data_IF_683428229254
#
_entry.id   IF_683428229254
#
_cell.length_a   1.000
_cell.length_b   1.000
_cell.length_c   1.000
_cell.angle_alpha   90.00
_cell.angle_beta   90.00
_cell.angle_gamma   90.00
#
_symmetry.space_group_name_H-M   'P 1'
#
loop_
_entity.id
_entity.type
_entity.pdbx_description
1 polymer ?
#
# COMPACT_ATOMS: atom_id res chain seq x y z
N UNK A 1 -3.44 24.99 -2.46
CA UNK A 1 -1.94 24.20 -3.01
C UNK A 1 -2.18 24.91 -4.79
N UNK A 2 -1.36 24.89 -5.15
CA UNK A 2 -1.26 24.53 -7.38
C UNK A 2 -2.00 23.83 -7.64
N UNK A 3 -1.87 23.79 -9.54
CA UNK A 3 -2.48 22.82 -10.10
C UNK A 3 -2.00 21.96 -9.80
N UNK A 4 -0.37 21.88 -9.81
CA UNK A 4 0.40 20.85 -10.35
C UNK A 4 0.77 20.48 -8.72
N UNK A 5 0.40 20.69 -7.67
CA UNK A 5 0.17 19.64 -6.05
C UNK A 5 -1.14 18.68 -6.74
N UNK A 6 -2.18 19.28 -7.04
CA UNK A 6 -3.33 18.12 -6.70
C UNK A 6 -3.36 17.24 -7.89
N UNK A 7 -2.66 17.55 -9.18
CA UNK A 7 -1.92 16.46 -10.15
C UNK A 7 -1.47 15.83 -9.77
N UNK A 8 -0.51 16.20 -9.06
CA UNK A 8 1.09 15.04 -8.19
C UNK A 8 0.28 14.37 -7.21
N UNK A 9 -0.58 14.70 -6.76
CA UNK A 9 -1.77 13.87 -5.45
C UNK A 9 -2.42 12.72 -6.02
N UNK A 10 -2.74 12.92 -7.40
CA UNK A 10 -3.66 12.20 -8.11
C UNK A 10 -3.04 11.36 -8.94
N UNK A 11 -1.98 11.83 -9.50
CA UNK A 11 -1.26 10.67 -10.29
C UNK A 11 -0.68 9.10 -9.22
N UNK A 12 -0.04 9.90 -8.53
CA UNK A 12 1.13 9.48 -7.28
C UNK A 12 -0.06 8.35 -6.51
N UNK A 13 -1.30 9.00 -6.00
CA UNK A 13 -2.25 7.89 -5.46
C UNK A 13 -3.05 6.80 -6.54
N UNK A 14 -3.57 7.18 -8.11
CA UNK A 14 -4.03 6.57 -8.64
C UNK A 14 -3.33 5.63 -9.72
N UNK A 15 -1.52 5.63 -9.05
CA UNK A 15 -0.60 4.51 -9.61
C UNK A 15 -0.92 3.70 -9.17
N UNK A 16 -1.23 3.28 -7.88
CA UNK A 16 -1.59 2.01 -6.87
C UNK A 16 -2.59 1.80 -6.96
N UNK A 17 -4.00 1.82 -7.43
CA UNK A 17 -5.41 1.59 -8.10
C UNK A 17 -5.35 0.67 -9.03
N UNK A 18 -4.90 0.73 -10.38
CA UNK A 18 -4.34 -0.68 -11.29
C UNK A 18 -3.75 -1.75 -10.83
N UNK A 19 -2.80 -1.23 -9.73
CA UNK A 19 -2.02 -2.56 -9.08
C UNK A 19 -2.52 -2.93 -7.74
N UNK A 20 -3.54 -2.95 -7.28
CA UNK A 20 -4.07 -3.03 -6.10
C UNK A 20 -5.28 -4.24 -6.79
N UNK A 21 -6.08 -3.91 -7.59
CA UNK A 21 -7.24 -4.52 -8.56
C UNK A 21 -6.97 -5.47 -8.75
N UNK A 22 -5.73 -5.41 -9.67
CA UNK A 22 -4.66 -6.59 -10.25
C UNK A 22 -4.85 -7.39 -9.36
N UNK A 23 -3.56 -7.11 -8.33
CA UNK A 23 -3.61 -8.17 -7.07
C UNK A 23 -4.88 -8.69 -6.40
N UNK A 24 -5.40 -8.00 -5.83
CA UNK A 24 -6.90 -8.25 -5.19
C UNK A 24 -7.46 -9.46 -6.08
N UNK A 25 -7.84 -9.57 -7.44
CA UNK A 25 -8.72 -10.00 -8.38
C UNK A 25 -8.06 -11.13 -8.56
N UNK A 26 -6.45 -11.28 -9.17
CA UNK A 26 -5.72 -12.30 -9.42
C UNK A 26 -4.80 -13.56 -8.15
N UNK A 27 -4.72 -12.53 -7.18
CA UNK A 27 -4.07 -13.07 -5.84
C UNK A 27 -2.13 -13.22 -6.41
N UNK A 28 -2.24 -13.12 -7.28
CA UNK A 28 -0.64 -13.50 -8.16
C UNK A 28 0.22 -12.26 -7.15
N UNK A 29 1.08 -12.71 -6.39
CA UNK A 29 1.89 -11.69 -5.45
C UNK A 29 3.78 -12.14 -5.71
N UNK A 30 4.16 -13.33 -6.83
CA UNK A 30 4.94 -13.82 -7.16
C UNK A 30 6.27 -13.19 -7.75
N UNK A 31 5.67 -11.74 -7.83
CA UNK A 31 6.86 -10.19 -8.05
C UNK A 31 6.51 -9.79 -7.56
N UNK A 32 5.85 -9.94 -6.08
CA UNK A 32 6.24 -8.23 -4.93
C UNK A 32 6.68 -8.80 -3.80
N UNK A 33 7.42 -7.75 -3.45
CA UNK A 33 8.36 -7.71 -2.32
C UNK A 33 7.54 -7.48 -1.15
N UNK A 34 7.62 -8.34 0.14
CA UNK A 34 6.94 -8.36 1.23
C UNK A 34 7.49 -6.91 2.13
N UNK A 35 8.57 -7.27 2.17
CA UNK A 35 9.26 -5.94 2.81
C UNK A 35 9.24 -4.91 2.18
N UNK A 36 9.13 -4.40 0.91
CA UNK A 36 8.64 -2.86 0.27
C UNK A 36 7.31 -2.55 0.95
N UNK A 37 6.24 -3.60 0.21
CA UNK A 37 4.57 -3.43 0.91
C UNK A 37 4.40 -2.99 2.64
N UNK A 38 5.56 -3.82 3.04
CA UNK A 38 5.33 -3.32 5.00
C UNK A 38 5.86 -2.14 4.68
N UNK A 39 7.25 -1.67 4.78
CA UNK A 39 7.48 -0.74 4.88
C UNK A 39 6.33 0.85 4.11
N UNK A 40 5.96 0.43 3.00
CA UNK A 40 5.75 1.40 2.07
C UNK A 40 3.81 1.73 3.32
N UNK A 41 3.32 0.69 3.61
CA UNK A 41 1.56 0.93 4.29
C UNK A 41 2.43 1.55 5.84
N UNK A 42 3.24 0.93 6.75
CA UNK A 42 3.79 1.74 7.44
C UNK A 42 3.78 2.77 7.73
N UNK A 43 4.67 3.06 6.40
CA UNK A 43 5.40 4.86 6.28
C UNK A 43 3.80 5.43 5.78
N UNK A 44 3.19 5.25 5.02
CA UNK A 44 1.90 6.23 4.43
C UNK A 44 1.12 5.95 5.73
N UNK A 45 0.70 4.89 6.88
CA UNK A 45 0.38 5.39 8.13
C UNK A 45 0.98 6.71 9.06
N UNK A 46 2.00 6.35 9.32
CA UNK A 46 2.70 7.45 9.68
C UNK A 46 2.60 8.63 9.61
N UNK A 47 2.69 9.02 8.06
CA UNK A 47 2.64 9.85 7.08
C UNK A 47 0.98 10.47 6.77
N UNK A 48 0.06 9.90 7.42
CA UNK A 48 -1.48 10.17 7.83
C UNK A 48 -1.40 10.84 9.48
N UNK A 49 -0.63 9.95 10.22
CA UNK A 49 -1.03 10.52 11.58
C UNK A 49 0.00 11.94 12.10
N UNK A 50 0.91 12.08 10.87
CA UNK A 50 1.77 13.51 10.62
C UNK A 50 0.71 14.63 10.39
N UNK A 51 0.54 14.26 9.01
CA UNK A 51 -0.78 15.06 8.53
C UNK A 51 -1.98 15.53 9.69
N UNK A 52 -2.65 15.01 10.00
CA UNK A 52 -3.08 14.73 11.47
C UNK A 52 -2.99 16.07 12.50
N UNK A 53 -1.93 15.57 13.02
CA UNK A 53 -1.34 16.35 13.77
C UNK A 53 -0.77 17.91 13.50
N UNK A 54 -0.33 18.06 12.27
CA UNK A 54 -0.39 18.83 11.17
C UNK A 54 -1.36 19.53 10.86
N UNK A 55 -2.89 19.42 10.67
CA UNK A 55 -3.78 19.94 10.46
C UNK A 55 -3.88 20.08 8.89
N UNK A 56 -2.91 19.48 8.17
CA UNK A 56 -3.03 19.47 6.63
C UNK A 56 -3.94 18.41 5.98
N UNK A 57 -5.32 18.84 5.74
CA UNK A 57 -6.13 18.23 4.84
C UNK A 57 -5.57 17.45 3.22
N UNK A 58 -4.65 18.01 2.62
CA UNK A 58 -4.06 17.86 1.66
C UNK A 58 -3.21 16.31 1.85
N UNK A 59 -2.85 16.06 2.67
CA UNK A 59 -1.26 15.55 3.39
C UNK A 59 -2.13 13.87 4.08
N UNK A 60 -3.17 14.17 4.74
CA UNK A 60 -4.24 13.43 5.15
C UNK A 60 -4.98 12.59 4.06
N UNK A 61 -5.65 13.61 3.13
CA UNK A 61 -6.30 12.79 2.04
C UNK A 61 -5.87 11.79 1.15
N UNK A 62 -4.37 12.71 0.70
CA UNK A 62 -3.86 11.90 -0.15
C UNK A 62 -3.42 10.08 0.80
N UNK A 63 -2.47 10.43 1.99
CA UNK A 63 -2.13 9.08 2.36
C UNK A 63 -3.56 8.57 3.19
N UNK A 64 -4.90 8.92 3.10
CA UNK A 64 -5.89 8.02 3.80
C UNK A 64 -5.99 6.85 2.61
N UNK A 65 -6.40 7.38 1.05
CA UNK A 65 -6.89 7.33 0.10
C UNK A 65 -5.41 6.02 -0.47
N UNK A 66 -4.15 6.23 -0.09
CA UNK A 66 -3.43 5.43 -0.38
C UNK A 66 -3.02 4.70 0.20
N UNK A 67 -3.64 4.94 1.49
CA UNK A 67 -3.61 3.45 2.36
C UNK A 67 -4.72 2.48 1.87
N UNK A 68 -6.03 2.85 1.89
CA UNK A 68 -6.92 1.98 1.39
C UNK A 68 -6.69 1.51 0.28
N UNK A 69 -5.55 1.88 -0.46
CA UNK A 69 -5.21 0.57 -1.19
C UNK A 69 -4.39 -0.04 -1.43
N UNK A 70 -3.24 0.12 -0.60
CA UNK A 70 -2.11 -0.57 -0.55
C UNK A 70 -2.27 -1.22 0.74
N UNK A 71 -2.88 -1.36 1.66
CA UNK A 71 -3.47 -1.95 2.91
C UNK A 71 -4.02 -3.38 2.25
N UNK A 72 -4.57 -3.37 1.77
CA UNK A 72 -5.47 -5.01 0.92
C UNK A 72 -4.37 -5.46 0.34
N UNK A 73 -3.04 -5.14 -0.51
CA UNK A 73 -2.13 -5.47 -1.03
C UNK A 73 -0.86 -6.15 -0.31
N UNK A 74 -0.56 -5.42 0.70
CA UNK A 74 -0.01 -5.81 1.76
C UNK A 74 -0.59 -7.07 2.33
N UNK A 75 -1.78 -7.04 2.79
CA UNK A 75 -2.29 -8.19 3.57
C UNK A 75 -2.52 -9.55 2.73
N UNK A 76 -2.35 -9.11 1.06
CA UNK A 76 -2.88 -10.46 0.34
C UNK A 76 -0.87 -11.19 0.36
N UNK A 77 0.17 -10.28 -0.11
CA UNK A 77 1.43 -10.44 -0.04
C UNK A 77 1.63 -11.23 1.16
N UNK A 78 1.42 -10.55 2.21
CA UNK A 78 1.59 -11.28 3.84
C UNK A 78 1.09 -12.48 4.09
N UNK A 79 0.10 -13.03 3.40
CA UNK A 79 -0.64 -14.18 3.39
C UNK A 79 -0.28 -14.98 2.12
N UNK A 80 -0.08 -14.84 1.62
CA UNK A 80 1.00 -15.78 0.57
C UNK A 80 2.53 -15.91 0.93
N UNK A 81 3.39 -15.28 1.03
CA UNK A 81 4.40 -15.06 1.98
C UNK A 81 4.11 -16.50 3.16
N UNK A 82 3.29 -16.15 4.15
CA UNK A 82 2.71 -16.99 5.14
C UNK A 82 2.74 -18.65 4.62
N UNK A 83 2.32 -18.66 3.89
CA UNK A 83 1.61 -19.91 3.24
C UNK A 83 2.93 -20.70 2.61
N UNK A 84 3.57 -19.84 1.71
CA UNK A 84 4.68 -20.50 1.06
C UNK A 84 6.18 -20.69 1.85
N UNK A 85 5.92 -20.17 3.01
CA UNK A 85 6.71 -20.84 4.17
C UNK A 85 6.34 -21.46 4.84
N UNK A 86 5.27 -21.78 5.38
CA UNK A 86 4.12 -23.56 6.03
C UNK A 86 4.93 -24.67 5.27
N UNK A 87 4.67 -24.52 3.52
CA UNK A 87 4.65 -25.47 2.74
C UNK A 87 6.40 -26.03 3.05
N UNK A 88 6.97 -25.18 3.00
CA UNK A 88 8.67 -25.05 2.84
C UNK A 88 9.56 -25.59 4.32
N UNK A 89 8.00 -25.16 5.52
CA UNK A 89 8.87 -26.38 7.29
C UNK A 89 8.20 -27.30 7.38
N UNK A 90 6.92 -27.71 6.49
CA UNK A 90 6.56 -29.24 6.37
C UNK A 90 7.18 -30.35 5.78
N UNK A 91 8.11 -30.09 5.33
CA UNK A 91 8.63 -30.86 3.61
C UNK A 91 10.29 -31.73 4.36
N UNK A 92 10.38 -30.75 5.44
CA UNK A 92 11.34 -31.61 6.70
C UNK A 92 10.72 -32.31 7.70
#
# INVERSE_FOLDING_TARGET
MSLIGYVAAFLTTFAFLPQALKTIKTRDTSGLSLAMYACLTVGIFLWLLHGIHQGDLALIGANAVTLLLTLPIFLIVLANARAARRSASGDK
#
